data_IF_031356328023
#
_entry.id   IF_031356328023
#
_cell.length_a   1.000
_cell.length_b   1.000
_cell.length_c   1.000
_cell.angle_alpha   90.00
_cell.angle_beta   90.00
_cell.angle_gamma   90.00
#
_symmetry.space_group_name_H-M   'P 1'
#
loop_
_entity.id
_entity.type
_entity.pdbx_description
1 polymer ?
#
# COMPACT_ATOMS: atom_id res chain seq x y z
N UNK A 1 -8.39 -7.53 17.03
CA UNK A 1 -7.80 -9.07 17.01
C UNK A 1 -8.91 -10.07 16.97
N UNK A 2 -10.40 -9.83 18.02
CA UNK A 2 -11.44 -10.80 17.87
C UNK A 2 -11.82 -10.67 16.52
N UNK A 3 -11.98 -9.66 15.85
CA UNK A 3 -13.22 -9.38 14.68
C UNK A 3 -11.87 -9.51 13.36
N UNK A 4 -10.96 -9.62 13.21
CA UNK A 4 -9.96 -10.27 12.49
C UNK A 4 -10.07 -11.68 11.98
N UNK A 5 -9.64 -12.35 13.61
CA UNK A 5 -10.21 -13.60 13.68
C UNK A 5 -11.58 -14.34 13.77
N UNK A 6 -12.85 -13.53 13.49
CA UNK A 6 -13.77 -14.19 13.32
C UNK A 6 -14.59 -14.02 11.80
N UNK A 7 -14.10 -12.83 11.65
CA UNK A 7 -14.58 -12.88 9.78
C UNK A 7 -13.72 -13.00 8.66
N UNK A 8 -12.40 -12.48 8.90
CA UNK A 8 -10.82 -13.04 7.86
C UNK A 8 -10.40 -14.48 8.42
N UNK A 9 -11.16 -14.88 9.25
CA UNK A 9 -10.10 -16.25 9.89
C UNK A 9 -8.54 -16.37 9.92
N UNK A 10 -8.29 -14.83 10.01
CA UNK A 10 -6.61 -14.79 10.42
C UNK A 10 -6.23 -15.00 11.60
N UNK A 11 -5.18 -16.01 11.97
CA UNK A 11 -4.75 -15.92 13.38
C UNK A 11 -3.68 -15.48 13.32
N UNK A 12 -3.95 -13.86 14.29
CA UNK A 12 -2.69 -12.95 13.82
C UNK A 12 -2.30 -13.02 15.88
N UNK A 13 -2.61 -13.86 16.08
CA UNK A 13 -2.07 -14.09 17.70
C UNK A 13 -0.69 -14.17 17.93
N UNK A 14 0.07 -15.18 17.25
CA UNK A 14 1.38 -15.61 16.75
C UNK A 14 2.08 -14.01 16.60
N UNK A 15 1.27 -13.08 15.62
CA UNK A 15 2.02 -11.51 15.43
C UNK A 15 2.59 -10.61 16.02
N UNK A 16 1.45 -10.59 17.65
CA UNK A 16 1.24 -9.96 18.33
C UNK A 16 2.06 -10.62 19.90
N UNK A 17 3.15 -11.44 19.56
CA UNK A 17 3.79 -12.52 20.78
C UNK A 17 5.13 -11.47 21.23
N UNK A 18 5.12 -11.40 22.62
CA UNK A 18 5.86 -10.63 23.21
C UNK A 18 5.23 -8.91 22.88
N UNK A 19 4.63 -8.77 22.55
CA UNK A 19 3.64 -7.31 22.13
C UNK A 19 2.87 -6.79 23.04
N UNK A 20 2.87 -5.78 23.89
CA UNK A 20 1.77 -5.51 24.46
C UNK A 20 1.17 -4.69 24.22
N UNK A 21 1.86 -3.36 23.57
CA UNK A 21 0.84 -2.61 22.48
C UNK A 21 1.81 -1.95 21.58
N UNK A 22 1.23 -1.30 20.63
CA UNK A 22 1.62 -0.45 18.84
C UNK A 22 1.18 1.04 19.49
N UNK A 23 2.56 1.51 19.25
CA UNK A 23 2.58 3.17 20.10
C UNK A 23 1.81 3.78 18.65
N UNK A 24 1.57 4.66 18.51
CA UNK A 24 1.41 5.08 16.80
C UNK A 24 2.26 6.77 17.50
N UNK A 25 3.25 6.50 16.10
CA UNK A 25 3.85 8.09 16.26
C UNK A 25 3.48 9.62 14.99
N UNK A 26 3.95 9.80 15.17
CA UNK A 26 3.62 11.45 14.33
C UNK A 26 5.08 12.15 13.97
N UNK A 27 5.32 12.28 12.88
CA UNK A 27 6.63 12.98 12.80
C UNK A 27 6.27 14.56 12.22
N UNK A 28 6.27 15.46 13.34
CA UNK A 28 6.25 16.86 13.15
C UNK A 28 7.10 17.60 11.86
N UNK A 29 8.32 16.82 11.18
CA UNK A 29 8.96 17.08 10.46
C UNK A 29 8.35 16.85 8.95
N UNK A 30 7.86 15.75 8.76
CA UNK A 30 6.90 15.23 7.92
C UNK A 30 6.13 15.17 7.38
N UNK A 31 5.29 15.02 8.49
CA UNK A 31 3.68 14.52 9.01
C UNK A 31 3.55 12.72 8.67
N UNK A 32 4.90 12.33 8.47
CA UNK A 32 4.67 10.37 8.06
C UNK A 32 4.07 9.77 9.54
N UNK A 33 3.31 9.11 9.53
CA UNK A 33 2.94 8.16 10.80
C UNK A 33 3.38 6.89 10.45
N UNK A 34 4.05 6.75 11.81
CA UNK A 34 4.37 5.20 11.87
C UNK A 34 4.42 4.74 13.21
N UNK A 35 4.57 2.97 13.42
CA UNK A 35 4.10 2.39 14.35
C UNK A 35 5.21 1.82 14.95
N UNK A 36 5.30 1.70 16.31
CA UNK A 36 6.54 1.03 16.80
C UNK A 36 5.99 -0.07 18.10
N UNK A 37 6.38 -1.08 18.59
CA UNK A 37 7.59 -1.35 17.45
C UNK A 37 7.82 -2.28 16.22
N UNK A 38 8.83 -1.80 15.64
CA UNK A 38 8.50 -1.95 13.78
C UNK A 38 8.55 -4.08 13.75
N UNK A 39 7.33 -4.46 13.97
CA UNK A 39 7.02 -5.53 13.54
C UNK A 39 6.17 -5.99 12.38
N UNK A 40 6.72 -6.14 11.04
CA UNK A 40 5.82 -6.82 9.76
C UNK A 40 5.44 -7.92 10.15
N UNK A 41 4.05 -7.59 9.37
CA UNK A 41 3.08 -9.38 9.40
C UNK A 41 4.88 -10.61 9.33
N UNK A 42 4.32 -11.80 9.43
CA UNK A 42 5.33 -12.80 9.19
C UNK A 42 4.86 -12.89 7.48
N UNK A 43 5.58 -14.50 7.06
CA UNK A 43 5.27 -14.82 5.60
C UNK A 43 3.67 -15.61 5.50
N UNK A 44 3.25 -16.06 6.78
CA UNK A 44 2.29 -17.09 7.11
C UNK A 44 1.02 -15.61 7.00
N UNK A 45 1.10 -14.84 7.84
CA UNK A 45 -0.04 -13.59 7.81
C UNK A 45 -0.05 -13.42 6.44
N UNK A 46 1.08 -12.87 5.34
CA UNK A 46 0.55 -12.26 4.43
C UNK A 46 0.27 -13.63 3.30
N UNK A 47 0.47 -15.06 3.48
CA UNK A 47 0.10 -15.78 2.91
C UNK A 47 -1.31 -16.35 3.02
N UNK A 48 -2.13 -16.11 4.66
CA UNK A 48 -2.94 -16.31 4.80
C UNK A 48 -4.02 -15.12 3.80
N UNK A 49 -3.57 -13.68 4.00
CA UNK A 49 -4.59 -12.77 3.25
C UNK A 49 -4.39 -12.70 1.49
N UNK A 50 -3.07 -13.00 1.16
CA UNK A 50 -3.21 -13.90 -0.48
C UNK A 50 -4.48 -14.82 -0.88
N UNK A 51 -4.90 -15.71 -0.43
CA UNK A 51 -5.54 -16.65 -0.19
C UNK A 51 -6.92 -15.48 -1.06
N UNK A 52 -7.27 -14.54 -0.83
CA UNK A 52 -8.43 -14.03 -0.58
C UNK A 52 -8.82 -13.09 -1.74
N UNK A 53 -9.60 -13.12 -2.68
CA UNK A 53 -9.45 -12.67 -4.27
C UNK A 53 -9.59 -10.95 -4.09
N UNK A 54 -10.19 -10.61 -2.92
CA UNK A 54 -10.24 -9.02 -2.82
C UNK A 54 -8.48 -8.64 -2.57
N UNK A 55 -7.55 -9.45 -1.70
CA UNK A 55 -6.30 -8.77 -1.26
C UNK A 55 -5.95 -8.65 -2.33
N UNK A 56 -5.94 -9.26 -3.81
CA UNK A 56 -4.68 -8.99 -4.80
C UNK A 56 -5.90 -8.35 -5.60
N UNK A 57 -6.41 -7.47 -6.28
CA UNK A 57 -7.49 -7.34 -7.32
C UNK A 57 -6.34 -7.33 -8.35
N UNK A 58 -7.00 -7.71 -9.86
CA UNK A 58 -6.52 -8.19 -11.04
C UNK A 58 -6.17 -6.63 -11.80
N UNK A 59 -7.20 -5.79 -11.20
CA UNK A 59 -7.14 -4.55 -12.23
C UNK A 59 -6.77 -3.11 -10.79
N UNK A 60 -5.72 -2.57 -10.73
CA UNK A 60 -5.71 -1.82 -9.61
C UNK A 60 -5.48 0.15 -10.27
N UNK A 61 -5.97 0.78 -9.98
CA UNK A 61 -5.84 2.14 -10.62
C UNK A 61 -4.23 2.29 -10.86
N UNK A 62 -3.36 2.24 -9.63
CA UNK A 62 -2.06 2.53 -9.20
C UNK A 62 -1.83 1.76 -11.14
N UNK A 63 -1.77 0.64 -11.65
CA UNK A 63 -1.35 -0.23 -12.40
C UNK A 63 -1.62 0.81 -14.19
N UNK A 64 -2.57 1.22 -14.01
CA UNK A 64 -2.91 1.86 -15.28
C UNK A 64 -2.45 3.04 -15.22
N UNK A 65 -2.67 4.30 -14.07
CA UNK A 65 -2.02 5.21 -13.38
C UNK A 65 -0.23 4.70 -14.08
N UNK A 66 0.93 3.99 -13.29
CA UNK A 66 2.23 4.17 -13.69
C UNK A 66 2.46 3.44 -15.21
N UNK A 67 1.38 2.36 -16.10
CA UNK A 67 1.82 2.49 -17.12
C UNK A 67 1.08 3.17 -17.63
N UNK A 68 0.62 4.66 -17.96
CA UNK A 68 0.47 5.89 -18.63
C UNK A 68 2.17 6.82 -18.89
N UNK A 69 2.65 6.50 -18.02
CA UNK A 69 4.12 6.75 -17.54
C UNK A 69 5.22 5.98 -18.20
N UNK A 70 4.95 4.71 -18.05
CA UNK A 70 5.98 3.94 -18.57
C UNK A 70 5.94 3.15 -19.91
N UNK A 71 7.22 4.17 -20.68
CA UNK A 71 7.41 3.55 -22.13
C UNK A 71 7.08 2.25 -22.49
N UNK A 72 7.14 2.07 -24.08
CA UNK A 72 7.25 0.56 -24.21
C UNK A 72 8.85 0.44 -24.59
N UNK A 73 9.42 -0.84 -24.42
CA UNK A 73 10.48 -1.37 -24.19
C UNK A 73 11.97 -1.08 -23.38
N UNK A 74 11.21 -0.44 -22.35
CA UNK A 74 12.10 -0.01 -20.90
C UNK A 74 12.41 -1.55 -20.03
N UNK A 75 13.40 -1.54 -19.63
CA UNK A 75 13.35 -2.39 -18.56
C UNK A 75 13.05 -2.15 -17.13
N UNK A 76 12.22 -3.10 -16.85
CA UNK A 76 11.35 -2.46 -15.27
C UNK A 76 11.79 -3.65 -14.25
N UNK A 77 11.67 -3.11 -12.85
CA UNK A 77 12.06 -3.75 -12.06
C UNK A 77 10.50 -3.52 -11.34
N UNK A 78 9.89 -4.27 -11.02
CA UNK A 78 8.59 -4.31 -10.48
C UNK A 78 9.03 -5.05 -8.79
N UNK A 79 8.85 -4.00 -7.71
CA UNK A 79 9.31 -4.90 -6.15
C UNK A 79 8.13 -5.31 -5.44
N UNK A 80 7.86 -6.55 -5.00
CA UNK A 80 6.85 -7.11 -3.89
C UNK A 80 5.84 -7.44 -5.46
N UNK A 81 6.26 -7.81 -6.72
CA UNK A 81 5.36 -7.89 -7.28
C UNK A 81 4.21 -8.81 -7.33
N UNK A 82 4.37 -9.44 -6.05
CA UNK A 82 3.02 -10.67 -6.28
C UNK A 82 3.05 -11.77 -7.31
N UNK A 83 2.24 -12.73 -8.39
CA UNK A 83 1.83 -13.07 -9.23
C UNK A 83 2.69 -12.34 -10.62
N UNK A 84 3.07 -11.22 -10.50
CA UNK A 84 3.36 -10.42 -11.76
C UNK A 84 2.34 -9.29 -12.66
N UNK A 85 1.30 -9.22 -11.66
CA UNK A 85 0.08 -8.73 -12.70
C UNK A 85 0.18 -7.84 -13.28
N UNK A 86 1.03 -6.95 -12.75
CA UNK A 86 1.10 -5.35 -13.55
C UNK A 86 2.11 -5.64 -14.87
N UNK A 87 2.63 -6.73 -14.94
CA UNK A 87 2.99 -7.10 -16.54
C UNK A 87 2.33 -7.06 -17.17
N UNK A 88 0.85 -6.85 -17.26
CA UNK A 88 -0.05 -7.84 -17.87
C UNK A 88 -0.40 -5.74 -18.59
N UNK A 89 -0.26 -4.98 -17.60
CA UNK A 89 -0.77 -3.52 -18.09
C UNK A 89 0.41 -2.55 -18.69
N UNK A 90 1.86 -3.67 -18.81
CA UNK A 90 2.95 -2.96 -19.54
C UNK A 90 3.77 -4.10 -20.58
N UNK A 91 2.86 -4.90 -21.02
CA UNK A 91 3.24 -6.11 -22.14
C UNK A 91 4.46 -6.11 -23.19
N UNK A 92 4.77 -4.89 -23.53
CA UNK A 92 5.91 -4.73 -24.45
C UNK A 92 7.52 -3.71 -23.65
N UNK A 93 7.17 -4.23 -22.37
CA UNK A 93 8.31 -4.28 -21.46
C UNK A 93 9.47 -5.33 -21.56
N UNK A 94 10.46 -5.05 -20.97
CA UNK A 94 11.73 -6.22 -20.47
C UNK A 94 10.98 -6.16 -18.74
N UNK A 95 10.36 -7.19 -18.65
CA UNK A 95 10.23 -7.14 -17.26
C UNK A 95 10.76 -8.37 -15.63
N UNK A 96 11.32 -7.29 -14.70
CA UNK A 96 11.80 -8.09 -13.67
C UNK A 96 10.73 -7.51 -12.01
N UNK A 97 10.13 -9.20 -11.67
CA UNK A 97 9.83 -9.09 -11.17
C UNK A 97 10.42 -9.27 -9.22
N UNK A 98 9.91 -8.99 -8.21
CA UNK A 98 10.98 -9.75 -6.99
C UNK A 98 9.93 -10.16 -6.26
N UNK A 99 9.44 -11.47 -5.85
CA UNK A 99 8.44 -11.55 -4.83
C UNK A 99 9.77 -12.61 -4.12
N UNK A 100 9.42 -12.38 -2.59
CA UNK A 100 9.84 -13.17 -1.36
C UNK A 100 8.91 -14.41 -1.05
N UNK A 101 7.64 -14.37 -1.30
CA UNK A 101 6.81 -15.17 -0.94
C UNK A 101 6.49 -16.32 -1.49
N UNK A 102 7.09 -16.32 -2.61
CA UNK A 102 6.91 -17.56 -4.16
C UNK A 102 7.79 -18.70 -3.06
N UNK A 103 7.46 -19.90 -3.86
CA UNK A 103 8.13 -21.44 -3.50
C UNK A 103 9.26 -21.82 -4.07
N UNK A 104 9.46 -20.88 -5.72
CA UNK A 104 10.43 -21.39 -6.69
C UNK A 104 11.40 -20.09 -6.62
N UNK A 105 12.64 -20.27 -6.99
CA UNK A 105 13.94 -19.63 -7.07
C UNK A 105 13.56 -18.69 -8.00
N UNK A 106 12.60 -18.82 -9.13
CA UNK A 106 12.14 -18.11 -9.74
C UNK A 106 10.94 -18.52 -11.32
N UNK A 107 10.23 -17.58 -11.58
CA UNK A 107 8.79 -18.37 -12.68
C UNK A 107 9.32 -17.02 -13.89
N UNK A 108 8.63 -17.91 -14.75
CA UNK A 108 8.86 -16.84 -15.93
C UNK A 108 7.68 -16.68 -16.44
N UNK A 109 6.89 -15.47 -16.62
CA UNK A 109 5.88 -15.17 -17.05
C UNK A 109 5.14 -15.09 -18.47
N UNK A 110 6.33 -15.01 -19.61
CA UNK A 110 6.79 -14.33 -20.91
C UNK A 110 8.11 -14.40 -21.20
N UNK A 111 7.95 -14.48 -22.67
CA UNK A 111 9.43 -14.60 -23.20
C UNK A 111 10.58 -13.69 -22.09
N UNK A 112 9.62 -12.19 -22.01
CA UNK A 112 10.59 -11.36 -21.59
C UNK A 112 10.15 -10.88 -19.87
N UNK A 113 9.42 -11.47 -19.83
CA UNK A 113 8.72 -11.71 -18.35
C UNK A 113 9.58 -12.55 -17.15
N UNK A 114 10.04 -12.12 -16.40
CA UNK A 114 10.23 -12.97 -15.36
C UNK A 114 10.03 -12.59 -13.56
N UNK A 115 9.52 -13.29 -12.89
CA UNK A 115 10.06 -13.13 -11.03
C UNK A 115 10.79 -13.59 -11.10
N UNK A 116 11.52 -13.79 -9.62
CA UNK A 116 12.41 -13.74 -9.00
C UNK A 116 12.04 -13.97 -7.34
N UNK A 117 12.39 -15.19 -6.68
CA UNK A 117 12.64 -15.14 -4.91
C UNK A 117 13.82 -14.46 -4.59
N UNK A 118 13.93 -13.33 -4.72
CA UNK A 118 15.37 -12.49 -4.01
C UNK A 118 14.63 -10.98 -3.24
N UNK A 119 15.42 -10.71 -2.33
CA UNK A 119 15.19 -9.46 -1.74
C UNK A 119 15.78 -8.74 -2.71
N UNK A 120 15.27 -6.98 -2.44
CA UNK A 120 16.10 -6.38 -2.96
C UNK A 120 17.38 -5.65 -2.61
N UNK A 121 17.95 -5.77 -1.90
CA UNK A 121 19.20 -6.24 -1.53
C UNK A 121 19.97 -6.86 -1.81
N UNK A 122 19.70 -8.20 -2.54
CA UNK A 122 20.23 -9.47 -2.74
C UNK A 122 20.26 -9.05 -4.42
N UNK A 123 19.02 -8.74 -5.32
CA UNK A 123 19.22 -8.21 -6.52
C UNK A 123 19.87 -6.77 -7.06
N UNK A 124 19.70 -5.88 -6.18
CA UNK A 124 20.45 -4.83 -6.50
C UNK A 124 21.83 -4.90 -6.77
N UNK A 125 22.38 -6.01 -5.77
CA UNK A 125 24.00 -6.51 -6.26
C UNK A 125 24.38 -6.69 -7.66
N UNK A 126 23.55 -7.32 -8.19
CA UNK A 126 23.75 -7.99 -9.50
C UNK A 126 23.27 -6.61 -10.62
N UNK A 127 22.44 -5.75 -10.22
CA UNK A 127 21.86 -4.90 -11.35
C UNK A 127 21.79 -3.83 -10.64
N UNK A 128 22.50 -3.21 -10.50
CA UNK A 128 22.64 -2.22 -9.98
C UNK A 128 22.53 -1.36 -11.46
N UNK A 129 22.07 0.03 -11.34
CA UNK A 129 22.30 0.84 -12.87
C UNK A 129 21.76 -0.01 -13.81
N UNK A 130 20.34 -0.99 -13.57
CA UNK A 130 20.24 -1.84 -14.79
C UNK A 130 18.83 -1.45 -15.64
N UNK A 131 17.81 -0.55 -14.45
CA UNK A 131 16.48 -0.38 -15.07
C UNK A 131 16.18 1.19 -15.13
N UNK A 132 15.48 0.91 -16.21
CA UNK A 132 14.85 2.33 -16.86
C UNK A 132 13.63 2.92 -15.75
N UNK A 133 12.70 1.97 -15.17
CA UNK A 133 12.11 1.82 -14.36
C UNK A 133 11.86 1.28 -12.94
N UNK A 134 11.73 1.32 -11.80
CA UNK A 134 11.81 0.54 -10.67
C UNK A 134 10.29 0.70 -9.92
N UNK A 135 9.47 -0.37 -9.90
CA UNK A 135 8.63 0.11 -9.47
C UNK A 135 8.00 -0.98 -8.23
N UNK A 136 6.92 -0.25 -6.97
CA UNK A 136 6.69 -0.93 -5.85
C UNK A 136 5.26 -1.06 -5.78
N UNK A 137 4.57 -1.78 -5.76
CA UNK A 137 2.47 -1.15 -5.19
C UNK A 137 2.01 -1.94 -4.17
N UNK A 138 1.43 -0.89 -2.97
CA UNK A 138 1.36 -1.19 -2.00
C UNK A 138 2.83 -2.57 -1.40
N UNK A 139 3.53 -1.63 -1.00
CA UNK A 139 5.16 -2.75 -0.48
C UNK A 139 5.38 -1.93 0.80
N UNK A 140 5.86 -0.42 -0.07
CA UNK A 140 5.73 0.96 1.12
C UNK A 140 5.74 0.97 2.42
N UNK A 141 4.71 0.83 2.69
CA UNK A 141 3.78 0.78 3.60
C UNK A 141 3.63 -0.54 5.06
N UNK A 142 4.61 -1.18 4.27
CA UNK A 142 4.78 -3.38 4.95
C UNK A 142 6.48 -3.17 5.58
N UNK A 143 7.65 -2.34 4.82
CA UNK A 143 8.61 -1.98 5.36
C UNK A 143 9.29 -1.41 6.12
N UNK A 144 10.40 -1.93 7.52
CA UNK A 144 10.64 -1.66 8.55
C UNK A 144 11.20 -0.62 8.16
N UNK A 145 12.01 -0.46 7.07
CA UNK A 145 13.01 0.66 7.04
C UNK A 145 12.89 1.71 5.53
N UNK A 146 11.53 2.13 5.30
CA UNK A 146 11.56 3.07 3.98
C UNK A 146 12.41 3.69 3.66
N UNK A 147 13.16 4.28 3.98
CA UNK A 147 14.23 5.54 3.39
C UNK A 147 15.33 4.04 2.45
N UNK A 148 15.86 3.32 3.17
CA UNK A 148 16.69 1.99 2.73
C UNK A 148 16.33 1.80 1.90
N UNK A 149 14.90 1.53 1.85
CA UNK A 149 14.10 0.60 0.74
C UNK A 149 13.95 1.40 -0.26
N UNK A 150 13.98 2.69 -0.38
CA UNK A 150 13.98 3.42 -1.48
C UNK A 150 15.23 3.75 -1.83
N UNK A 151 16.52 4.07 -1.25
CA UNK A 151 17.88 3.72 -1.35
C UNK A 151 18.46 2.98 -2.21
N UNK A 152 17.94 1.65 -1.45
CA UNK A 152 18.10 0.31 -3.01
C UNK A 152 17.54 0.03 -4.18
N UNK A 153 15.93 0.52 -3.96
CA UNK A 153 15.80 0.76 -5.04
C UNK A 153 16.42 1.51 -6.59
N UNK A 154 16.53 3.27 -6.08
CA UNK A 154 17.03 4.35 -6.60
C UNK A 154 18.54 3.54 -7.64
N UNK A 155 19.87 2.41 -6.16
CA UNK A 155 20.52 2.07 -7.05
C UNK A 155 20.21 0.90 -8.61
N UNK A 156 19.22 0.16 -8.20
CA UNK A 156 18.69 -0.25 -9.83
C UNK A 156 18.47 0.78 -10.75
N UNK A 157 18.21 2.10 -10.38
CA UNK A 157 17.80 2.72 -11.44
C UNK A 157 19.14 3.37 -12.06
N UNK A 158 19.03 3.30 -13.74
CA UNK A 158 19.43 3.99 -14.66
C UNK A 158 19.93 5.36 -14.15
N UNK A 159 20.77 6.18 -14.59
CA UNK A 159 20.52 7.71 -14.62
C UNK A 159 19.46 8.49 -15.15
N UNK A 160 18.77 9.20 -14.45
CA UNK A 160 16.79 9.48 -15.10
C UNK A 160 16.14 8.72 -14.85
N UNK A 161 16.37 7.21 -14.60
CA UNK A 161 15.31 5.90 -14.76
C UNK A 161 13.81 7.15 -13.51
N UNK A 162 12.69 6.01 -13.53
CA UNK A 162 11.91 6.52 -13.00
C UNK A 162 11.85 5.59 -11.94
N UNK A 163 11.79 6.45 -10.80
CA UNK A 163 11.34 5.14 -9.62
C UNK A 163 9.75 5.85 -9.02
N UNK A 164 8.65 4.12 -9.38
CA UNK A 164 6.90 4.79 -9.25
C UNK A 164 6.58 3.67 -8.08
N UNK A 165 6.00 4.87 -7.07
CA UNK A 165 5.53 3.90 -6.17
C UNK A 165 4.02 4.02 -5.88
N UNK A 166 3.24 3.01 -5.74
CA UNK A 166 2.07 3.29 -5.49
C UNK A 166 1.68 2.38 -4.12
N UNK A 167 1.27 3.74 -3.29
CA UNK A 167 0.39 3.35 -1.58
C UNK A 167 -0.48 3.87 -1.22
N UNK A 168 -1.33 3.66 0.21
CA UNK A 168 -2.15 4.28 0.85
C UNK A 168 -1.96 5.82 1.41
N UNK A 169 -2.96 6.62 0.90
CA UNK A 169 -2.44 7.63 1.25
C UNK A 169 -3.47 8.30 2.35
N UNK A 170 -2.95 8.23 3.80
CA UNK A 170 -3.50 8.30 5.10
C UNK A 170 -4.40 9.43 5.41
N UNK A 171 -4.06 10.40 4.40
CA UNK A 171 -5.33 11.87 4.87
C UNK A 171 -6.73 11.67 3.72
N UNK A 172 -6.39 10.63 2.92
CA UNK A 172 -8.35 10.37 3.01
C UNK A 172 -9.44 9.45 3.97
N UNK A 173 -9.99 9.05 3.60
CA UNK A 173 -11.06 8.43 4.46
C UNK A 173 -10.69 7.53 5.11
N UNK A 174 -9.32 6.82 4.64
CA UNK A 174 -8.64 5.55 5.23
C UNK A 174 -7.98 5.98 6.43
N UNK A 175 -7.36 6.98 6.57
CA UNK A 175 -6.98 7.33 8.02
C UNK A 175 -8.01 7.70 9.34
N UNK A 176 -9.05 7.55 8.73
CA UNK A 176 -10.46 8.10 9.63
C UNK A 176 -11.02 6.81 9.82
N UNK A 177 -10.89 5.72 9.47
CA UNK A 177 -11.62 4.64 9.54
C UNK A 177 -10.88 3.88 11.02
N UNK A 178 -12.30 3.42 11.66
CA UNK A 178 -12.11 3.28 12.99
C UNK A 178 -12.25 1.71 13.16
N UNK A 179 -11.24 1.03 13.90
CA UNK A 179 -10.63 -0.08 13.94
C UNK A 179 -10.43 -1.34 12.50
N UNK A 180 -10.36 -0.20 11.80
CA UNK A 180 -9.59 -0.74 10.56
C UNK A 180 -8.49 -1.87 10.18
N UNK A 181 -8.19 -2.87 10.52
CA UNK A 181 -7.08 -3.53 11.51
C UNK A 181 -6.18 -3.62 10.17
N UNK A 182 -6.56 -3.78 8.40
CA UNK A 182 -5.64 -3.95 7.75
C UNK A 182 -4.91 -1.94 7.44
N UNK A 183 -5.31 -1.22 7.74
CA UNK A 183 -4.43 -0.08 8.05
C UNK A 183 -3.65 0.00 9.51
N UNK A 184 -3.15 -1.06 10.11
CA UNK A 184 -2.21 -0.58 11.28
C UNK A 184 -1.42 -2.40 11.32
N UNK A 185 -0.29 -2.37 12.36
CA UNK A 185 0.42 -3.58 12.41
C UNK A 185 -0.39 -4.55 12.74
N UNK A 186 -0.12 -5.75 12.27
CA UNK A 186 1.17 -5.92 11.38
C UNK A 186 1.00 -5.57 9.96
N UNK A 187 0.20 -5.36 9.82
CA UNK A 187 -0.29 -5.10 8.14
C UNK A 187 0.67 -3.69 7.57
N UNK A 188 -0.20 -3.10 7.93
CA UNK A 188 0.59 -1.34 7.48
C UNK A 188 1.48 -0.81 8.74
N UNK A 189 2.66 -0.56 8.68
CA UNK A 189 3.91 -0.09 9.70
C UNK A 189 4.06 1.10 9.32
N UNK A 190 3.60 1.68 8.05
CA UNK A 190 3.71 3.28 8.15
C UNK A 190 2.42 3.96 7.03
N UNK A 191 2.04 4.88 7.74
CA UNK A 191 1.35 5.98 6.76
C UNK A 191 1.66 6.94 6.00
N UNK A 192 1.49 7.29 4.96
CA UNK A 192 1.80 8.01 3.83
C UNK A 192 0.98 9.42 3.62
N UNK A 193 2.00 10.16 3.23
CA UNK A 193 0.85 11.48 2.47
C UNK A 193 1.64 12.40 2.07
N UNK A 194 1.46 13.41 1.09
CA UNK A 194 1.90 14.54 0.26
C UNK A 194 3.11 15.16 0.89
N UNK A 195 2.96 15.38 1.99
CA UNK A 195 3.87 15.92 2.54
C UNK A 195 5.32 15.35 3.25
N UNK A 196 4.88 14.17 3.38
CA UNK A 196 6.28 12.76 3.73
C UNK A 196 6.55 12.84 2.32
N UNK A 197 5.74 12.47 1.48
CA UNK A 197 6.65 12.63 0.08
C UNK A 197 7.44 13.62 -0.24
N UNK A 198 7.20 14.39 -0.10
CA UNK A 198 7.59 15.92 -0.51
C UNK A 198 8.40 15.94 0.70
N UNK A 199 8.67 15.74 1.98
CA UNK A 199 10.27 15.43 2.60
C UNK A 199 11.03 14.51 1.88
N UNK A 200 10.77 13.26 1.60
CA UNK A 200 11.60 12.67 1.34
C UNK A 200 12.45 12.89 0.08
N UNK A 201 11.91 13.72 -0.83
CA UNK A 201 12.18 14.64 -2.39
C UNK A 201 13.08 15.01 -2.09
N UNK A 202 13.31 16.18 -0.56
CA UNK A 202 13.96 16.78 -0.48
C UNK A 202 15.07 16.22 0.17
N UNK A 203 15.03 15.53 0.79
CA UNK A 203 16.19 14.36 2.05
C UNK A 203 17.06 13.73 0.74
N UNK A 204 16.50 12.99 -0.54
CA UNK A 204 17.06 12.32 -1.36
C UNK A 204 17.42 13.00 -2.59
N UNK A 205 16.95 14.42 -2.68
CA UNK A 205 17.32 14.98 -3.96
C UNK A 205 16.68 14.55 -4.99
N UNK A 206 15.28 14.00 -4.64
CA UNK A 206 14.65 13.82 -6.03
C UNK A 206 13.99 14.60 -6.48
N UNK A 207 13.33 14.52 -8.13
CA UNK A 207 13.05 15.56 -8.69
C UNK A 207 11.09 14.58 -9.20
N UNK A 208 10.09 15.47 -7.91
CA UNK A 208 9.11 14.64 -8.37
C UNK A 208 8.37 14.99 -10.61
N UNK A 209 8.44 13.91 -10.63
CA UNK A 209 7.76 14.02 -11.80
C UNK A 209 6.42 13.80 -11.72
N UNK A 210 5.64 13.69 -11.23
CA UNK A 210 4.13 13.26 -11.02
C UNK A 210 3.78 12.90 -9.59
N UNK A 211 2.57 12.99 -9.20
CA UNK A 211 1.67 12.79 -7.76
C UNK A 211 0.10 12.90 -8.31
N UNK A 212 -0.20 11.33 -8.51
CA UNK A 212 -2.12 11.57 -8.39
C UNK A 212 -2.09 10.78 -7.62
N UNK A 213 -3.72 10.87 -7.39
CA UNK A 213 -4.61 10.41 -5.99
C UNK A 213 -5.57 9.87 -7.01
N UNK A 214 -5.83 8.70 -6.69
CA UNK A 214 -6.85 7.48 -7.44
C UNK A 214 -8.12 8.39 -6.77
N UNK A 215 -9.01 8.49 -8.10
CA UNK A 215 -10.54 8.04 -7.77
C UNK A 215 -10.97 7.49 -6.68
N UNK A 216 -12.33 7.94 -5.92
CA UNK A 216 -13.21 6.97 -5.26
C UNK A 216 -13.54 5.99 -5.78
N UNK A 217 -13.08 4.83 -5.39
CA UNK A 217 -13.69 3.68 -6.43
C UNK A 217 -15.10 2.79 -5.99
N UNK A 218 -15.79 1.91 -6.59
CA UNK A 218 -17.14 1.53 -5.93
C UNK A 218 -17.14 0.82 -4.57
N UNK A 219 -15.99 0.16 -4.96
CA UNK A 219 -15.52 -0.82 -3.59
C UNK A 219 -15.64 0.01 -2.05
N UNK A 220 -14.83 1.15 -2.09
CA UNK A 220 -14.39 1.90 -1.41
C UNK A 220 -15.63 2.87 -0.75
N UNK A 221 -16.87 3.38 -1.55
CA UNK A 221 -18.09 3.73 -1.08
C UNK A 221 -18.46 3.90 -0.27
N UNK A 222 -18.52 2.10 0.46
CA UNK A 222 -19.27 2.18 1.79
C UNK A 222 -18.24 2.38 2.78
N UNK A 223 -16.95 2.16 2.83
CA UNK A 223 -16.04 2.65 3.85
C UNK A 223 -15.74 4.16 3.94
N UNK A 224 -15.68 4.77 2.89
CA UNK A 224 -16.03 5.83 2.67
C UNK A 224 -17.01 6.52 3.55
N UNK A 225 -18.62 6.25 3.05
CA UNK A 225 -20.01 6.52 3.52
C UNK A 225 -19.65 6.45 5.37
N UNK A 226 -19.07 5.25 6.06
CA UNK A 226 -18.87 5.20 7.00
C UNK A 226 -17.95 5.87 7.78
N UNK A 227 -16.65 6.32 7.09
CA UNK A 227 -15.58 6.86 7.71
C UNK A 227 -16.35 8.27 8.19
N UNK A 228 -17.26 9.26 7.13
CA UNK A 228 -18.02 10.06 7.21
C UNK A 228 -18.70 10.33 8.60
N UNK A 229 -19.78 9.04 8.78
CA UNK A 229 -20.79 8.88 9.55
C UNK A 229 -20.04 9.14 11.09
N UNK A 230 -18.88 8.18 10.95
CA UNK A 230 -17.49 8.22 12.23
C UNK A 230 -17.41 9.82 12.35
N UNK A 231 -17.30 10.52 11.61
CA UNK A 231 -16.37 11.96 12.34
C UNK A 231 -17.85 12.97 12.23
N UNK A 232 -19.38 12.81 12.01
CA UNK A 232 -20.33 13.23 12.58
C UNK A 232 -20.45 12.88 13.90
N UNK A 233 -20.41 11.29 13.88
CA UNK A 233 -21.36 11.24 15.56
C UNK A 233 -19.99 10.99 16.56
N UNK A 234 -18.88 11.09 16.07
CA UNK A 234 -17.79 10.61 17.24
C UNK A 234 -16.47 11.94 16.72
N UNK A 235 -16.75 12.89 16.67
CA UNK A 235 -15.80 13.82 16.19
C UNK A 235 -14.44 13.96 17.39
N UNK A 236 -14.05 13.35 18.36
CA UNK A 236 -13.18 13.60 19.15
C UNK A 236 -12.76 12.37 19.86
N UNK A 237 -12.97 11.10 18.85
CA UNK A 237 -12.43 10.17 19.66
C UNK A 237 -11.76 9.15 18.73
N UNK A 238 -11.04 8.53 19.69
CA UNK A 238 -10.02 7.19 19.51
C UNK A 238 -10.18 6.52 17.85
N UNK A 239 -9.14 6.00 17.59
CA UNK A 239 -9.57 5.37 16.14
C UNK A 239 -9.85 4.06 16.51
N UNK A 240 -9.61 3.01 17.38
CA UNK A 240 -9.75 2.41 17.86
C UNK A 240 -9.94 2.16 19.16
N UNK A 241 -10.77 1.11 19.69
CA UNK A 241 -11.93 1.11 20.75
C UNK A 241 -12.36 -0.48 20.86
N UNK A 242 -12.14 -0.88 21.80
CA UNK A 242 -12.34 -2.22 22.28
C UNK A 242 -13.74 -2.39 23.15
N UNK A 243 -14.54 -1.34 23.25
CA UNK A 243 -15.83 -1.41 24.15
C UNK A 243 -16.62 -1.51 23.20
N UNK A 244 -17.78 -2.86 23.71
CA UNK A 244 -18.74 -3.58 23.34
C UNK A 244 -19.94 -2.76 22.21
N UNK A 245 -19.94 -1.34 23.00
CA UNK A 245 -20.90 -0.48 21.39
C UNK A 245 -20.37 -0.34 20.69
N UNK A 246 -19.39 -0.67 19.96
CA UNK A 246 -18.48 -0.87 18.37
C UNK A 246 -19.11 -1.44 17.83
N UNK A 247 -19.06 -3.10 18.11
CA UNK A 247 -20.16 -4.01 17.45
C UNK A 247 -21.36 -3.14 16.88
N UNK A 248 -21.84 -2.46 17.34
CA UNK A 248 -23.29 -2.25 17.30
C UNK A 248 -23.27 -0.69 16.01
N UNK A 249 -22.39 0.05 16.44
CA UNK A 249 -22.14 1.43 15.32
C UNK A 249 -21.92 0.85 14.37
N UNK A 250 -20.67 -0.41 14.34
CA UNK A 250 -20.32 -0.97 12.87
C UNK A 250 -21.70 -0.90 11.62
N UNK A 251 -22.34 -2.41 12.18
CA UNK A 251 -23.38 -2.26 11.45
C UNK A 251 -24.55 -0.81 11.13
N UNK A 252 -24.44 -0.22 11.95
CA UNK A 252 -25.82 1.45 11.55
C UNK A 252 -24.74 2.18 10.43
N UNK A 253 -23.38 2.52 11.08
CA UNK A 253 -22.36 3.05 10.07
C UNK A 253 -22.56 2.29 8.64
N UNK A 254 -22.29 1.01 8.38
CA UNK A 254 -22.68 0.27 7.04
C UNK A 254 -24.32 0.60 6.76
N UNK A 255 -25.18 0.67 7.06
CA UNK A 255 -26.54 0.88 6.78
C UNK A 255 -26.40 2.10 6.23
N UNK A 256 -26.31 3.30 7.12
CA UNK A 256 -25.83 4.52 6.52
C UNK A 256 -25.23 4.85 5.60
N UNK A 257 -24.40 4.26 5.21
CA UNK A 257 -23.48 4.51 4.20
C UNK A 257 -23.84 4.18 3.17
N UNK A 258 -24.71 3.08 2.95
CA UNK A 258 -25.75 2.11 1.98
C UNK A 258 -26.93 3.52 1.87
N UNK A 259 -27.34 4.34 2.93
CA UNK A 259 -28.40 4.99 2.02
C UNK A 259 -27.62 6.05 1.92
N UNK A 260 -26.40 6.75 2.31
CA UNK A 260 -25.78 8.11 1.31
C UNK A 260 -25.42 7.54 -0.41
N UNK A 261 -25.25 6.43 -0.35
CA UNK A 261 -25.30 6.47 -1.71
C UNK A 261 -26.43 6.42 -2.57
N UNK A 262 -27.18 5.65 -2.13
CA UNK A 262 -28.89 5.34 -2.98
C UNK A 262 -29.21 6.95 -2.84
N UNK A 263 -28.72 8.03 -2.04
CA UNK A 263 -29.25 9.16 -2.47
C UNK A 263 -28.22 9.96 -2.87
N UNK A 264 -27.05 9.50 -3.52
CA UNK A 264 -26.11 10.06 -4.27
C UNK A 264 -25.51 11.31 -3.57
N UNK A 265 -25.53 11.25 -1.71
CA UNK A 265 -24.93 12.19 -1.32
C UNK A 265 -23.40 12.27 -1.14
N UNK A 266 -22.79 11.05 -1.61
CA UNK A 266 -20.93 10.87 -2.31
C UNK A 266 -20.66 11.74 -3.11
N UNK A 267 -19.89 12.92 -2.38
CA UNK A 267 -19.17 13.67 -3.25
C UNK A 267 -18.79 12.98 -4.94
N UNK A 268 -18.58 13.17 -5.77
CA UNK A 268 -18.41 12.65 -7.55
C UNK A 268 -17.14 13.04 -7.34
N UNK A 269 -16.31 14.02 -6.66
CA UNK A 269 -14.69 14.16 -6.52
C UNK A 269 -14.02 13.72 -5.55
N UNK A 270 -15.02 12.82 -4.52
CA UNK A 270 -14.18 12.71 -3.61
C UNK A 270 -12.69 11.66 -3.95
N UNK A 271 -11.83 11.61 -3.02
CA UNK A 271 -10.52 10.77 -3.64
C UNK A 271 -10.86 9.37 -2.71
N UNK A 272 -10.39 8.62 -3.65
CA UNK A 272 -9.95 7.18 -3.08
C UNK A 272 -8.94 7.37 -2.56
N UNK A 273 -8.11 5.64 -1.83
CA UNK A 273 -7.48 5.65 -0.78
C UNK A 273 -5.57 5.93 -1.18
N UNK A 274 -5.42 5.11 -2.33
CA UNK A 274 -4.68 4.95 -2.91
C UNK A 274 -3.66 6.51 -3.81
N UNK A 275 -2.77 7.18 -3.36
CA UNK A 275 -1.82 7.53 -4.44
C UNK A 275 -0.52 6.51 -5.31
N UNK A 276 -0.28 7.52 -6.28
CA UNK A 276 1.16 6.74 -7.31
C UNK A 276 1.77 8.60 -7.25
N UNK A 277 2.83 7.90 -6.56
CA UNK A 277 3.89 8.89 -6.91
C UNK A 277 5.37 8.77 -8.33
N UNK A 278 5.90 9.25 -8.73
CA UNK A 278 6.78 8.96 -9.36
C UNK A 278 7.71 10.54 -9.21
N UNK A 279 9.01 9.57 -9.24
CA UNK A 279 10.27 10.36 -9.11
C UNK A 279 11.08 10.12 -10.20
N UNK A 280 12.56 10.88 -9.95
CA UNK A 280 13.79 10.66 -11.02
C UNK A 280 14.85 11.33 -9.99
N UNK A 281 16.10 10.69 -10.34
CA UNK A 281 17.37 11.27 -9.49
C UNK A 281 18.07 12.23 -10.51
#
# INVERSE_FOLDING_TARGET
MRAARRDMQLDVAGEFENIEAFERWHCDGCSLIFFTPWRPGSPAFYSTLSAYSWYQPENKWEYQAASDVIGSGLRILDIGCGDGRFHRAIPSTDYTGLETSMSAESEELAENARIYNQTLEQHGTQFAGAYDAVCAFQVLEHVTEPRRFIEQALRCLKPNGLLILGMPNHETYLGGLMNFALNSPPHHLTWWCDEALAALEQELQLTRVQLNHAPLEDWERDLYGMQQLYRWALPNRERYSSKTRWHWLIPMAYFGAKLTQVLRLTPTDATGSTMLWVATR
#
